data_IF_065594936023
#
_entry.id   IF_065594936023
#
_cell.length_a   1.000
_cell.length_b   1.000
_cell.length_c   1.000
_cell.angle_alpha   90.00
_cell.angle_beta   90.00
_cell.angle_gamma   90.00
#
_symmetry.space_group_name_H-M   'P 1'
#
loop_
_entity.id
_entity.type
_entity.pdbx_description
1 polymer ?
#
# COMPACT_ATOMS: atom_id res chain seq x y z
N UNK A 1 7.41 6.57 -13.51
CA UNK A 1 6.91 6.29 -12.28
C UNK A 1 5.63 6.50 -12.73
N UNK A 2 4.63 6.16 -11.98
CA UNK A 2 3.28 6.33 -12.03
C UNK A 2 2.22 5.96 -11.18
N UNK A 3 0.81 5.36 -11.51
CA UNK A 3 0.06 5.05 -10.45
C UNK A 3 -0.84 4.04 -11.47
N UNK A 4 -1.51 2.62 -10.54
CA UNK A 4 -2.57 2.02 -11.25
C UNK A 4 -3.63 2.11 -10.19
N UNK A 5 -4.87 2.76 -10.01
CA UNK A 5 -5.78 2.76 -9.23
C UNK A 5 -6.77 1.40 -9.58
N UNK A 6 -7.21 1.03 -8.10
CA UNK A 6 -7.77 0.02 -7.73
C UNK A 6 -8.97 -0.42 -9.12
N UNK A 7 -9.67 0.34 -10.05
CA UNK A 7 -10.30 0.09 -10.68
C UNK A 7 -9.56 -0.43 -11.87
N UNK A 8 -8.46 -0.09 -11.80
CA UNK A 8 -7.25 -0.18 -13.10
C UNK A 8 -7.42 0.86 -14.44
N UNK A 9 -7.83 2.11 -13.29
CA UNK A 9 -6.84 3.86 -14.10
C UNK A 9 -5.74 3.42 -13.71
N UNK A 10 -4.94 4.15 -14.51
CA UNK A 10 -3.64 4.21 -14.99
C UNK A 10 -2.88 5.65 -15.11
N UNK A 11 -1.80 6.00 -15.09
CA UNK A 11 -1.40 7.35 -15.30
C UNK A 11 0.54 6.37 -14.97
N UNK A 12 1.19 7.34 -15.83
CA UNK A 12 2.76 7.10 -15.94
C UNK A 12 3.07 7.95 -17.19
N UNK A 13 4.07 8.56 -16.32
CA UNK A 13 5.20 9.68 -16.78
C UNK A 13 6.37 9.27 -17.21
N UNK A 14 6.81 9.45 -18.91
CA UNK A 14 8.25 9.22 -18.88
C UNK A 14 9.28 10.44 -18.72
N UNK A 15 9.95 9.66 -17.92
CA UNK A 15 11.10 9.99 -16.87
C UNK A 15 12.09 9.74 -17.73
N UNK A 16 12.47 10.89 -18.34
CA UNK A 16 13.85 10.96 -19.42
C UNK A 16 15.11 11.63 -18.55
N UNK A 17 15.14 12.34 -17.51
CA UNK A 17 16.33 12.33 -16.70
C UNK A 17 15.73 11.85 -15.44
N UNK A 18 17.03 11.66 -14.46
CA UNK A 18 16.18 11.54 -13.50
C UNK A 18 17.98 11.82 -12.33
N UNK A 19 17.55 12.43 -11.19
CA UNK A 19 18.16 12.74 -10.17
C UNK A 19 18.12 11.78 -9.01
N UNK A 20 19.23 10.74 -8.53
CA UNK A 20 19.21 9.96 -8.16
C UNK A 20 20.18 10.40 -6.92
N UNK A 21 19.59 10.11 -5.27
CA UNK A 21 20.57 9.93 -3.94
C UNK A 21 21.25 8.60 -3.83
N UNK A 22 22.33 8.28 -3.84
CA UNK A 22 22.66 7.00 -3.19
C UNK A 22 23.08 7.39 -1.75
N UNK A 23 21.89 6.99 -0.88
CA UNK A 23 22.70 6.87 0.74
C UNK A 23 23.99 5.95 1.21
N UNK A 24 24.34 4.82 -0.06
CA UNK A 24 25.44 3.95 -0.15
C UNK A 24 26.77 4.92 -0.23
N UNK A 25 26.42 5.50 -1.00
CA UNK A 25 27.97 6.65 -1.90
C UNK A 25 28.12 8.05 -0.68
N UNK A 26 26.69 9.01 -0.31
CA UNK A 26 26.68 9.95 -0.13
C UNK A 26 26.24 11.05 -1.01
N UNK A 27 26.18 10.36 -2.24
CA UNK A 27 26.35 11.30 -3.81
C UNK A 27 25.00 11.31 -4.25
N UNK A 28 25.28 12.30 -5.22
CA UNK A 28 23.82 12.23 -6.38
C UNK A 28 24.50 11.92 -7.54
N UNK A 29 23.53 11.07 -8.59
CA UNK A 29 23.91 10.57 -9.72
C UNK A 29 22.32 10.97 -10.36
N UNK A 30 23.15 11.84 -11.95
CA UNK A 30 22.83 12.20 -12.72
C UNK A 30 22.30 11.13 -13.88
N UNK A 31 21.17 10.63 -15.09
CA UNK A 31 20.90 10.03 -16.27
C UNK A 31 19.89 10.73 -16.63
N UNK A 32 20.19 10.51 -18.05
CA UNK A 32 19.80 11.01 -19.47
C UNK A 32 20.27 12.47 -19.69
N UNK A 33 21.77 13.07 -19.70
CA UNK A 33 22.69 13.38 -20.25
C UNK A 33 22.16 15.42 -19.71
N UNK A 34 20.75 15.70 -19.12
CA UNK A 34 20.62 17.06 -18.90
C UNK A 34 21.41 16.90 -17.56
N UNK A 35 22.00 18.18 -16.91
CA UNK A 35 22.29 18.57 -15.58
C UNK A 35 21.66 18.78 -14.44
N UNK A 36 20.49 17.98 -14.36
CA UNK A 36 19.37 18.31 -13.45
C UNK A 36 19.79 19.28 -12.04
N UNK A 37 20.77 18.99 -11.10
CA UNK A 37 21.25 19.26 -10.40
C UNK A 37 21.79 21.37 -10.76
N UNK A 38 21.37 21.44 -12.29
CA UNK A 38 21.77 22.91 -12.73
C UNK A 38 20.97 23.44 -12.35
N UNK A 39 19.40 22.54 -12.55
CA UNK A 39 18.12 23.26 -12.88
C UNK A 39 17.64 23.30 -11.23
N UNK A 40 18.06 22.64 -9.88
CA UNK A 40 17.65 23.39 -8.89
C UNK A 40 18.44 25.18 -8.62
N UNK A 41 16.96 25.36 -8.23
CA UNK A 41 16.77 26.89 -7.81
C UNK A 41 16.76 26.37 -5.85
N UNK A 42 18.43 26.53 -5.04
CA UNK A 42 18.36 26.08 -3.69
C UNK A 42 17.50 27.10 -2.85
N UNK A 43 16.75 28.44 -3.82
CA UNK A 43 16.58 29.97 -3.38
C UNK A 43 15.10 29.20 -3.76
N UNK A 44 14.33 28.34 -4.44
CA UNK A 44 13.01 28.14 -4.80
C UNK A 44 11.88 28.40 -3.30
N UNK A 45 11.19 28.87 -3.49
CA UNK A 45 10.16 29.58 -2.51
C UNK A 45 9.59 28.42 -1.71
N UNK A 46 9.25 28.90 -0.32
CA UNK A 46 8.37 27.97 0.74
C UNK A 46 7.20 27.18 -0.18
N UNK A 47 7.44 26.63 0.43
CA UNK A 47 6.34 24.79 -0.17
C UNK A 47 5.01 25.59 0.22
N UNK A 48 3.84 26.16 -0.31
CA UNK A 48 2.56 26.47 0.16
C UNK A 48 2.03 25.40 0.91
N UNK A 49 1.50 26.32 2.34
CA UNK A 49 1.13 24.93 3.17
C UNK A 49 -0.28 24.66 3.19
N UNK A 50 -0.46 23.26 2.79
CA UNK A 50 -1.65 23.15 2.47
C UNK A 50 -2.64 23.48 4.01
N UNK A 51 -3.96 24.19 3.54
CA UNK A 51 -5.31 24.48 4.19
C UNK A 51 -6.34 23.68 4.32
N UNK A 52 -6.41 22.51 4.84
CA UNK A 52 -7.46 21.33 5.13
C UNK A 52 -7.90 21.61 6.26
N UNK A 53 -9.78 21.23 5.59
CA UNK A 53 -10.90 21.96 6.31
C UNK A 53 -11.29 20.17 6.81
N UNK A 54 -12.31 20.43 7.60
CA UNK A 54 -12.71 18.97 8.41
C UNK A 54 -13.09 17.88 7.50
N UNK A 55 -12.45 16.90 8.18
CA UNK A 55 -12.23 15.17 7.54
C UNK A 55 -13.81 15.05 7.95
N UNK A 56 -14.16 13.97 6.96
CA UNK A 56 -15.64 13.48 6.89
C UNK A 56 -15.32 12.11 6.44
N UNK A 57 -16.23 10.92 6.92
CA UNK A 57 -16.16 9.76 6.69
C UNK A 57 -16.77 9.56 5.40
N UNK A 58 -16.65 8.53 5.07
CA UNK A 58 -18.36 8.55 3.92
C UNK A 58 -19.04 7.25 4.30
N UNK A 59 -18.34 6.75 6.13
CA UNK A 59 -19.54 6.05 6.48
C UNK A 59 -19.67 6.63 7.74
N UNK A 60 -20.86 6.07 8.45
CA UNK A 60 -21.34 6.20 9.86
C UNK A 60 -20.74 4.95 10.62
N UNK A 61 -20.68 4.70 11.89
CA UNK A 61 -19.91 3.59 12.54
C UNK A 61 -20.89 2.45 12.39
N UNK A 62 -22.54 2.76 12.71
CA UNK A 62 -23.42 1.99 12.21
C UNK A 62 -23.28 1.24 11.10
N UNK A 63 -23.16 2.30 9.65
CA UNK A 63 -22.86 1.76 8.37
C UNK A 63 -22.24 0.62 8.41
N UNK A 64 -20.78 0.75 8.93
CA UNK A 64 -19.54 0.25 8.47
C UNK A 64 -19.80 -0.96 9.61
N UNK A 65 -20.10 -0.98 10.60
CA UNK A 65 -20.31 -2.21 11.62
C UNK A 65 -21.76 -3.30 10.59
N UNK A 66 -22.89 -2.96 10.13
CA UNK A 66 -23.46 -3.37 9.02
C UNK A 66 -22.74 -3.68 7.97
N UNK A 67 -22.18 -3.40 7.11
CA UNK A 67 -21.09 -3.76 6.15
C UNK A 67 -20.22 -5.18 6.40
N UNK A 68 -19.66 -4.80 7.79
CA UNK A 68 -19.00 -6.00 8.42
C UNK A 68 -19.87 -7.62 8.27
N UNK A 69 -20.74 -7.11 9.19
CA UNK A 69 -22.00 -8.00 9.50
C UNK A 69 -22.50 -9.12 8.20
N UNK A 70 -22.62 -8.06 7.23
CA UNK A 70 -23.37 -8.17 5.47
C UNK A 70 -21.87 -9.38 5.46
N UNK A 71 -20.97 -8.84 5.64
CA UNK A 71 -19.79 -9.11 4.71
C UNK A 71 -19.22 -11.06 5.65
N UNK A 72 -19.39 -10.86 6.78
CA UNK A 72 -19.64 -12.08 7.31
C UNK A 72 -20.95 -13.24 7.02
N UNK A 73 -21.98 -12.57 6.64
CA UNK A 73 -22.88 -13.56 5.96
C UNK A 73 -22.16 -14.34 4.83
N UNK A 74 -21.21 -13.64 3.50
CA UNK A 74 -20.93 -13.53 2.62
C UNK A 74 -19.85 -15.09 3.06
N UNK A 75 -18.99 -15.05 4.03
CA UNK A 75 -18.00 -15.96 4.49
C UNK A 75 -18.95 -17.06 5.56
N UNK A 76 -19.96 -17.05 5.85
CA UNK A 76 -20.71 -18.12 6.23
C UNK A 76 -21.41 -19.22 4.93
N UNK A 77 -21.82 -18.02 4.34
CA UNK A 77 -22.25 -18.86 2.82
C UNK A 77 -21.29 -19.23 1.84
N UNK A 78 -19.83 -19.59 2.66
CA UNK A 78 -18.82 -20.18 1.85
C UNK A 78 -18.58 -19.20 0.92
N UNK A 79 -18.52 -17.78 0.36
CA UNK A 79 -18.69 -17.49 -1.37
C UNK A 79 -16.96 -16.68 -0.71
N UNK A 80 -16.46 -17.21 0.47
CA UNK A 80 -15.29 -15.98 0.77
C UNK A 80 -14.66 -16.26 2.00
N UNK A 81 -13.66 -16.75 2.54
CA UNK A 81 -12.84 -16.77 3.64
C UNK A 81 -12.82 -15.37 3.94
N UNK A 82 -11.86 -14.31 3.47
CA UNK A 82 -11.64 -12.79 3.90
C UNK A 82 -12.05 -11.76 3.21
N UNK A 83 -12.68 -10.71 3.28
CA UNK A 83 -12.86 -9.66 2.44
C UNK A 83 -11.92 -8.21 3.03
N UNK A 84 -11.56 -7.21 2.61
CA UNK A 84 -10.64 -6.10 3.63
C UNK A 84 -12.00 -5.03 2.55
N UNK A 85 -12.56 -4.64 3.82
CA UNK A 85 -13.30 -3.34 4.09
C UNK A 85 -12.78 -1.76 4.01
N UNK A 86 -12.81 -1.12 3.89
CA UNK A 86 -12.66 -0.03 3.70
C UNK A 86 -13.76 1.65 4.08
N UNK A 87 -12.81 2.37 4.75
CA UNK A 87 -13.60 3.64 5.00
C UNK A 87 -12.83 5.30 4.10
N UNK A 88 -13.67 5.63 3.26
CA UNK A 88 -12.72 7.05 2.91
C UNK A 88 -12.77 8.16 3.99
N UNK A 89 -11.80 8.80 4.19
CA UNK A 89 -11.93 10.32 4.74
C UNK A 89 -11.85 11.43 3.98
N UNK A 90 -12.38 12.39 4.34
CA UNK A 90 -12.38 13.62 3.27
C UNK A 90 -12.26 14.66 3.84
N UNK A 91 -11.60 15.36 3.32
CA UNK A 91 -11.52 17.04 3.76
C UNK A 91 -11.49 18.10 2.58
N UNK A 92 -11.85 19.42 2.36
CA UNK A 92 -11.74 20.32 1.26
C UNK A 92 -10.22 20.64 1.24
N UNK A 93 -9.36 20.52 0.27
CA UNK A 93 -8.01 21.77 0.46
C UNK A 93 -8.93 22.41 -0.60
N UNK A 94 -8.31 23.78 0.27
CA UNK A 94 -8.68 24.83 0.37
C UNK A 94 -7.66 25.95 -0.33
N UNK A 95 -6.55 25.66 -0.30
CA UNK A 95 -5.10 25.87 0.15
C UNK A 95 -3.61 25.40 -0.25
N UNK A 96 -3.07 25.91 -0.81
CA UNK A 96 -1.28 25.32 -1.06
C UNK A 96 -1.12 23.57 -1.71
N UNK A 97 -0.84 23.04 -1.40
CA UNK A 97 -0.28 21.54 -1.65
C UNK A 97 0.89 20.65 -0.47
N UNK A 98 -0.20 19.55 -0.75
CA UNK A 98 0.17 18.31 0.23
C UNK A 98 1.37 17.82 0.23
N UNK A 99 2.58 18.31 -0.84
CA UNK A 99 3.86 18.18 -0.43
C UNK A 99 4.00 19.04 0.76
N UNK A 100 3.79 19.90 0.96
CA UNK A 100 4.00 20.43 2.82
C UNK A 100 3.61 19.62 4.19
N UNK A 101 3.04 18.47 4.01
CA UNK A 101 2.89 17.24 5.12
C UNK A 101 3.77 15.92 4.62
N UNK A 102 4.42 16.23 3.59
CA UNK A 102 5.42 14.85 2.81
C UNK A 102 6.28 14.93 4.17
N UNK A 103 7.41 15.26 4.15
CA UNK A 103 8.24 15.62 5.32
C UNK A 103 7.82 15.19 6.75
N UNK A 104 6.43 15.42 7.07
CA UNK A 104 6.18 15.18 8.21
C UNK A 104 5.55 13.33 8.19
N UNK A 105 4.90 13.08 7.23
CA UNK A 105 4.49 11.43 6.63
C UNK A 105 5.75 11.12 6.71
N UNK A 106 6.65 10.99 6.26
CA UNK A 106 8.20 10.26 6.26
C UNK A 106 8.98 10.70 7.41
N UNK A 107 8.65 11.35 8.11
CA UNK A 107 9.46 10.99 9.75
C UNK A 107 8.36 10.53 10.56
N UNK A 108 6.91 10.59 10.52
CA UNK A 108 6.30 10.25 11.37
C UNK A 108 5.91 8.71 11.04
N UNK A 109 6.10 8.08 9.96
CA UNK A 109 5.84 6.99 9.17
C UNK A 109 6.64 6.56 8.60
N UNK A 110 7.60 5.97 8.42
CA UNK A 110 8.93 6.07 7.54
C UNK A 110 8.47 4.68 6.94
N UNK A 111 8.11 4.82 5.49
CA UNK A 111 8.23 3.34 4.75
C UNK A 111 9.70 2.98 4.07
N UNK A 112 10.43 1.91 3.22
CA UNK A 112 10.81 1.73 2.36
C UNK A 112 10.22 2.14 0.60
N UNK A 113 8.93 2.42 0.79
CA UNK A 113 8.22 2.73 -1.06
C UNK A 113 6.91 3.85 -0.44
N UNK A 114 8.04 4.63 0.50
CA UNK A 114 7.34 5.83 0.27
C UNK A 114 7.42 6.75 -1.27
N UNK A 115 6.81 7.88 -1.17
CA UNK A 115 6.31 7.94 -2.56
C UNK A 115 5.70 9.16 -2.79
N UNK A 116 6.14 10.20 -3.18
CA UNK A 116 5.56 11.90 -3.57
C UNK A 116 5.55 11.86 -5.37
N UNK A 117 3.92 11.85 -5.59
CA UNK A 117 3.77 12.57 -7.16
C UNK A 117 3.09 13.36 -7.63
N UNK A 118 3.55 14.85 -8.22
CA UNK A 118 2.12 15.88 -8.70
C UNK A 118 2.24 15.37 -10.29
N UNK A 119 1.19 15.06 -11.21
CA UNK A 119 0.63 14.90 -12.13
C UNK A 119 0.18 16.07 -12.98
N UNK A 120 0.09 17.19 -12.25
CA UNK A 120 -0.74 18.33 -12.33
C UNK A 120 -2.41 18.27 -12.12
N UNK A 121 -2.60 17.31 -12.06
CA UNK A 121 -4.19 17.21 -12.13
C UNK A 121 -4.19 16.14 -10.27
N UNK A 122 -3.31 15.30 -10.29
CA UNK A 122 -3.57 14.44 -8.72
C UNK A 122 -2.42 15.11 -7.98
N UNK A 123 -1.77 15.43 -6.68
CA UNK A 123 -0.93 15.33 -5.65
C UNK A 123 -1.18 13.98 -4.92
N UNK A 124 -0.30 13.35 -4.64
CA UNK A 124 -0.28 11.98 -4.27
C UNK A 124 1.42 11.72 -2.92
N UNK A 125 0.79 11.61 -2.01
CA UNK A 125 1.89 11.26 -0.85
C UNK A 125 1.84 9.83 -0.22
N UNK A 126 2.69 9.26 -0.30
CA UNK A 126 2.52 7.56 -0.41
C UNK A 126 3.53 7.26 0.91
N UNK A 127 3.36 6.69 1.95
CA UNK A 127 4.31 5.90 2.66
C UNK A 127 3.79 4.57 3.11
N UNK A 128 3.86 3.86 1.98
CA UNK A 128 3.68 2.25 1.71
C UNK A 128 4.42 1.74 2.45
N UNK A 129 4.29 0.62 3.47
CA UNK A 129 5.72 -0.64 3.70
C UNK A 129 5.41 -1.58 2.76
N UNK A 130 4.56 -1.58 2.02
CA UNK A 130 4.13 -3.23 1.79
C UNK A 130 4.60 -3.15 -0.04
N UNK A 131 5.12 -4.50 -0.44
CA UNK A 131 5.61 -4.37 -1.84
C UNK A 131 4.91 -5.01 -2.54
N UNK A 132 3.93 -4.38 -3.45
CA UNK A 132 3.01 -5.05 -4.17
C UNK A 132 4.12 -6.42 -5.28
N UNK A 133 4.85 -5.63 -6.34
CA UNK A 133 5.61 -6.32 -6.99
C UNK A 133 6.58 -6.14 -7.09
N UNK A 134 8.36 -6.54 -7.38
CA UNK A 134 8.82 -6.28 -8.25
C UNK A 134 9.49 -7.33 -9.20
N UNK A 135 9.97 -7.00 -10.08
CA UNK A 135 10.32 -7.33 -11.38
C UNK A 135 11.59 -7.17 -12.02
N UNK A 136 12.62 -8.26 -12.11
CA UNK A 136 14.54 -8.34 -12.39
C UNK A 136 14.15 -9.30 -13.55
N UNK A 137 14.27 -8.42 -15.09
CA UNK A 137 14.40 -9.79 -16.14
C UNK A 137 12.78 -10.62 -16.32
N UNK A 138 12.99 -11.68 -15.78
CA UNK A 138 11.52 -12.91 -15.90
C UNK A 138 11.13 -13.23 -14.47
N UNK A 139 12.36 -12.55 -13.56
CA UNK A 139 11.88 -13.15 -12.11
C UNK A 139 10.68 -11.95 -11.72
N UNK A 140 9.68 -12.37 -10.79
CA UNK A 140 8.72 -11.56 -10.32
C UNK A 140 9.01 -11.97 -8.88
N UNK A 141 8.49 -10.86 -8.33
CA UNK A 141 8.37 -11.48 -6.51
C UNK A 141 7.23 -10.34 -5.82
N UNK A 142 7.06 -11.12 -5.06
CA UNK A 142 5.67 -10.05 -3.71
C UNK A 142 6.41 -10.09 -2.81
N UNK A 143 5.86 -9.32 -1.27
CA UNK A 143 6.13 -9.37 0.27
C UNK A 143 5.13 -8.86 0.67
N UNK A 144 4.14 -9.94 0.83
CA UNK A 144 2.62 -9.24 1.70
C UNK A 144 3.20 -9.44 3.14
N UNK A 145 2.77 -7.91 3.68
CA UNK A 145 3.08 -7.95 5.25
C UNK A 145 1.47 -8.27 6.37
N UNK A 146 1.80 -8.68 7.33
CA UNK A 146 0.61 -8.93 8.44
C UNK A 146 1.31 -8.58 9.84
N UNK A 147 0.50 -8.46 10.61
CA UNK A 147 1.05 -8.09 11.52
C UNK A 147 1.90 -6.55 11.92
N UNK A 148 1.38 -5.85 13.39
CA UNK A 148 2.17 -4.70 13.51
C UNK A 148 2.71 -4.58 14.70
N UNK A 149 3.75 -4.35 15.50
CA UNK A 149 3.77 -3.84 16.34
C UNK A 149 4.90 -2.91 16.48
N UNK A 150 4.48 -1.61 17.51
CA UNK A 150 5.72 -0.60 17.66
C UNK A 150 7.15 -1.50 18.67
N UNK A 151 7.99 -0.58 17.88
CA UNK A 151 9.34 -0.53 18.10
C UNK A 151 9.90 0.68 19.28
N UNK A 152 10.24 -0.45 20.32
CA UNK A 152 10.84 0.30 21.84
C UNK A 152 12.18 0.64 21.97
N UNK A 153 12.75 1.79 22.54
CA UNK A 153 14.12 2.29 22.64
C UNK A 153 14.50 1.14 23.68
N UNK A 154 13.84 0.38 24.86
CA UNK A 154 14.03 -0.13 25.87
C UNK A 154 13.77 -1.85 25.10
N UNK A 155 15.53 -1.92 25.14
CA UNK A 155 15.38 -3.49 24.20
C UNK A 155 14.72 -4.60 24.73
N UNK A 156 14.16 -4.60 26.32
CA UNK A 156 13.11 -5.67 26.93
C UNK A 156 12.15 -5.47 26.30
N UNK A 157 11.51 -4.55 26.47
CA UNK A 157 10.42 -4.39 25.94
C UNK A 157 10.02 -4.41 24.07
N UNK A 158 11.17 -4.22 23.43
CA UNK A 158 11.07 -4.44 21.82
C UNK A 158 11.37 -5.63 21.94
N UNK A 159 12.19 -6.97 22.90
CA UNK A 159 11.90 -7.81 22.60
C UNK A 159 10.52 -9.03 22.91
N UNK A 160 9.77 -8.19 23.80
CA UNK A 160 8.73 -8.58 24.02
C UNK A 160 7.84 -8.04 22.82
N UNK A 161 7.79 -7.38 22.60
CA UNK A 161 7.02 -6.43 21.27
C UNK A 161 7.03 -7.26 20.21
N UNK A 162 8.04 -8.06 19.38
CA UNK A 162 8.74 -8.52 18.41
C UNK A 162 8.10 -10.45 18.77
N UNK A 163 8.52 -10.32 19.72
CA UNK A 163 7.74 -11.79 20.06
C UNK A 163 6.28 -12.02 20.48
N UNK A 164 5.57 -11.38 21.13
CA UNK A 164 4.01 -11.03 20.63
C UNK A 164 3.42 -11.65 19.36
N UNK A 165 4.70 -10.14 18.33
CA UNK A 165 4.26 -10.67 17.04
C UNK A 165 4.31 -11.78 16.20
N UNK A 166 5.25 -12.60 17.09
CA UNK A 166 6.29 -13.80 16.11
C UNK A 166 5.07 -14.71 16.52
N UNK A 167 4.10 -15.10 17.77
CA UNK A 167 4.09 -15.90 18.80
C UNK A 167 2.54 -15.81 18.14
N UNK A 168 2.08 -14.78 17.20
CA UNK A 168 0.48 -14.50 17.39
C UNK A 168 0.05 -15.78 16.52
N UNK A 169 -0.41 -16.29 16.87
CA UNK A 169 -1.19 -17.65 16.02
C UNK A 169 -2.48 -16.80 14.73
N UNK A 170 -3.09 -15.91 15.33
CA UNK A 170 -3.99 -14.86 14.32
C UNK A 170 -3.29 -13.94 13.27
N UNK A 171 -1.70 -14.12 13.62
CA UNK A 171 -1.41 -12.99 12.63
C UNK A 171 -0.54 -14.03 11.46
N UNK A 172 -0.08 -14.75 11.97
CA UNK A 172 0.42 -15.91 11.48
C UNK A 172 -0.58 -17.00 10.81
N UNK A 173 -1.51 -17.14 11.11
CA UNK A 173 -2.65 -17.55 10.00
C UNK A 173 -2.99 -16.89 9.08
N UNK A 174 -3.29 -15.47 9.27
CA UNK A 174 -3.86 -14.64 8.31
C UNK A 174 -2.59 -14.47 7.25
N UNK A 175 -0.91 -14.26 7.81
CA UNK A 175 -0.30 -14.43 6.55
C UNK A 175 0.15 -15.41 5.87
N UNK A 176 -0.14 -16.80 6.60
CA UNK A 176 -0.04 -17.86 5.57
C UNK A 176 -1.49 -18.23 4.48
N UNK A 177 -2.56 -17.17 4.68
CA UNK A 177 -3.69 -17.25 4.04
C UNK A 177 -3.01 -16.12 2.59
N UNK A 178 -2.73 -15.16 3.09
CA UNK A 178 -2.41 -14.17 2.11
C UNK A 178 -1.54 -14.96 1.36
N UNK A 179 -0.34 -15.57 1.87
CA UNK A 179 0.94 -16.03 0.98
C UNK A 179 0.72 -16.80 0.06
N UNK A 180 -0.57 -18.04 0.53
CA UNK A 180 -0.67 -18.53 -0.41
C UNK A 180 -2.09 -17.99 -1.79
N UNK A 181 -2.82 -17.29 -1.23
CA UNK A 181 -3.48 -15.98 -2.09
C UNK A 181 -2.78 -15.68 -2.97
N UNK A 182 -1.25 -15.01 -3.06
CA UNK A 182 0.07 -14.32 -3.73
C UNK A 182 0.38 -15.69 -4.47
N UNK A 183 0.49 -17.00 -4.06
CA UNK A 183 1.22 -17.76 -4.80
C UNK A 183 0.12 -18.48 -5.84
N UNK A 184 -1.19 -18.13 -5.52
CA UNK A 184 -2.30 -18.39 -6.55
C UNK A 184 -2.08 -17.27 -7.75
N UNK A 185 -1.77 -15.99 -7.72
CA UNK A 185 -1.83 -14.51 -8.41
C UNK A 185 -0.37 -15.22 -9.09
N UNK A 186 0.81 -14.97 -8.63
CA UNK A 186 1.63 -15.55 -9.66
C UNK A 186 1.73 -16.52 -10.68
N UNK A 187 1.09 -17.97 -9.84
CA UNK A 187 1.43 -19.05 -10.65
C UNK A 187 0.31 -19.13 -11.83
N UNK A 188 -0.97 -17.98 -12.27
CA UNK A 188 -1.21 -17.80 -13.29
C UNK A 188 -0.69 -17.37 -14.44
N UNK A 189 0.43 -16.27 -14.30
CA UNK A 189 1.42 -15.66 -15.06
C UNK A 189 3.10 -16.38 -14.95
N UNK A 190 2.77 -17.53 -14.13
CA UNK A 190 4.49 -17.96 -14.26
C UNK A 190 4.68 -19.37 -14.93
N UNK A 191 6.08 -19.85 -14.94
CA UNK A 191 6.40 -20.87 -15.47
C UNK A 191 5.61 -21.95 -14.47
N UNK A 192 5.40 -23.13 -14.74
CA UNK A 192 5.47 -24.18 -14.11
C UNK A 192 6.21 -24.40 -13.20
N UNK A 193 5.35 -24.82 -11.85
CA UNK A 193 6.53 -25.24 -10.96
C UNK A 193 7.73 -23.81 -10.67
N UNK A 194 7.55 -22.88 -10.82
CA UNK A 194 8.52 -21.99 -10.17
C UNK A 194 8.26 -21.04 -9.47
N UNK A 195 6.92 -21.54 -8.93
CA UNK A 195 6.11 -20.52 -7.97
C UNK A 195 6.95 -21.05 -6.41
N UNK A 196 7.74 -20.19 -5.63
CA UNK A 196 8.35 -20.15 -4.73
C UNK A 196 7.85 -19.35 -3.30
N UNK A 197 7.52 -19.96 -1.86
CA UNK A 197 7.75 -19.02 -0.78
C UNK A 197 9.06 -19.21 -0.46
N UNK A 198 9.94 -18.01 -0.47
CA UNK A 198 11.42 -18.17 -0.38
C UNK A 198 11.12 -17.87 1.36
N UNK A 199 10.36 -16.94 1.86
CA UNK A 199 10.24 -16.99 3.37
C UNK A 199 9.07 -16.78 3.84
N UNK A 200 8.45 -17.54 4.94
CA UNK A 200 7.31 -17.52 5.82
C UNK A 200 7.34 -16.96 6.64
N UNK A 201 6.58 -15.88 6.87
CA UNK A 201 5.98 -15.01 8.15
C UNK A 201 7.61 -14.40 8.64
N UNK A 202 8.77 -14.25 8.17
CA UNK A 202 9.76 -13.69 8.76
C UNK A 202 9.84 -12.18 9.30
N UNK A 203 9.79 -12.10 10.77
CA UNK A 203 10.05 -10.79 11.11
C UNK A 203 11.17 -10.00 10.64
N UNK A 204 10.31 -8.45 10.42
CA UNK A 204 11.05 -7.62 9.67
C UNK A 204 10.69 -6.42 10.72
N UNK A 205 12.19 -6.23 11.13
CA UNK A 205 12.26 -4.51 12.10
C UNK A 205 12.46 -3.37 11.44
N UNK A 206 11.57 -2.93 11.12
CA UNK A 206 11.52 -0.78 10.55
C UNK A 206 12.10 -0.01 11.94
N UNK A 207 12.45 0.84 11.72
CA UNK A 207 12.49 2.35 12.81
C UNK A 207 11.72 2.98 13.84
N UNK A 208 10.21 2.12 13.19
CA UNK A 208 8.78 2.56 14.11
C UNK A 208 8.31 0.74 14.24
N UNK A 209 7.96 -0.15 13.41
CA UNK A 209 7.85 -1.27 13.50
C UNK A 209 8.08 -2.58 13.17
N UNK A 210 7.91 -3.49 13.71
CA UNK A 210 8.33 -4.89 13.49
C UNK A 210 6.99 -5.12 12.61
N UNK A 211 7.03 -6.39 11.37
CA UNK A 211 6.09 -6.82 10.89
C UNK A 211 6.34 -8.24 10.28
N UNK A 212 5.50 -9.05 10.18
CA UNK A 212 5.47 -9.98 9.70
C UNK A 212 5.62 -10.15 8.27
N UNK A 213 6.41 -10.76 7.27
CA UNK A 213 6.34 -10.74 5.86
C UNK A 213 6.65 -12.03 5.12
N UNK A 214 6.15 -12.05 4.71
CA UNK A 214 6.18 -13.67 3.45
C UNK A 214 6.87 -12.96 2.33
N UNK A 215 8.01 -13.59 1.95
CA UNK A 215 8.61 -13.43 0.04
C UNK A 215 7.64 -14.49 -0.82
N UNK A 216 6.93 -14.61 -1.98
CA UNK A 216 6.46 -15.29 -2.79
C UNK A 216 7.27 -15.01 -3.97
N UNK A 217 8.30 -15.66 -4.82
CA UNK A 217 8.55 -15.56 -6.32
C UNK A 217 8.28 -16.53 -6.79
N UNK A 218 8.73 -16.33 -8.38
CA UNK A 218 7.96 -16.93 -9.62
C UNK A 218 9.13 -16.66 -10.57
N UNK A 219 9.48 -17.38 -11.70
CA UNK A 219 9.47 -16.90 -13.29
C UNK A 219 8.23 -16.89 -14.52
N UNK A 220 8.21 -15.67 -14.36
CA UNK A 220 7.64 -15.43 -15.70
C UNK A 220 7.74 -16.12 -17.22
N UNK A 221 6.76 -16.47 -17.40
CA UNK A 221 6.67 -17.24 -18.82
C UNK A 221 6.80 -16.21 -20.49
N UNK A 222 7.43 -16.53 -21.14
CA UNK A 222 8.61 -16.17 -21.97
C UNK A 222 7.31 -15.40 -22.54
N UNK A 223 6.06 -15.11 -22.85
CA UNK A 223 5.41 -13.93 -23.53
C UNK A 223 4.25 -13.38 -22.22
N UNK A 224 4.68 -13.16 -20.85
CA UNK A 224 4.36 -12.14 -20.54
C UNK A 224 5.53 -11.19 -19.75
N UNK A 225 5.45 -9.76 -20.41
CA UNK A 225 5.80 -8.52 -19.46
C UNK A 225 5.64 -8.04 -18.14
N UNK A 226 6.19 -7.26 -17.84
CA UNK A 226 6.28 -6.54 -16.81
C UNK A 226 4.66 -6.09 -16.54
N UNK A 227 3.96 -5.28 -17.60
CA UNK A 227 3.14 -4.34 -18.05
C UNK A 227 1.80 -5.99 -17.57
N UNK A 228 1.91 -6.86 -18.63
CA UNK A 228 0.70 -7.71 -18.29
C UNK A 228 0.60 -8.60 -16.79
N UNK A 229 2.34 -8.40 -16.33
CA UNK A 229 2.14 -9.31 -15.19
C UNK A 229 1.60 -8.31 -13.84
N UNK A 230 1.69 -6.66 -13.90
CA UNK A 230 1.20 -6.04 -13.30
C UNK A 230 -0.30 -5.96 -13.35
N UNK A 231 -0.91 -5.79 -14.47
CA UNK A 231 -2.24 -5.78 -14.96
C UNK A 231 -2.89 -7.44 -14.39
N UNK A 232 -2.02 -8.79 -14.50
CA UNK A 232 -2.85 -9.98 -14.09
C UNK A 232 -3.05 -9.91 -12.44
N UNK A 233 -1.96 -9.03 -11.66
CA UNK A 233 -2.35 -9.51 -10.50
C UNK A 233 -2.81 -8.17 -9.57
N UNK A 234 -3.17 -7.07 -10.16
CA UNK A 234 -4.19 -6.24 -9.74
C UNK A 234 -5.76 -6.55 -10.11
N UNK A 235 -6.20 -6.08 -8.29
CA UNK A 235 -5.31 -5.81 -7.49
C UNK A 235 -4.84 -6.44 -6.17
N UNK A 236 -3.42 -5.91 -5.33
CA UNK A 236 -3.41 -6.76 -4.81
C UNK A 236 -4.21 -7.76 -3.93
N UNK A 237 -3.70 -8.96 -3.82
CA UNK A 237 -4.69 -9.77 -2.85
C UNK A 237 -4.61 -9.88 -1.36
N UNK A 238 -3.63 -9.24 -1.20
CA UNK A 238 -3.13 -9.05 0.57
C UNK A 238 -3.90 -8.13 1.35
N UNK A 239 -4.67 -6.79 0.07
CA UNK A 239 -5.91 -5.76 0.35
C UNK A 239 -7.07 -5.96 -0.09
N UNK A 240 -7.24 -6.90 -0.44
CA UNK A 240 -8.70 -7.08 -1.32
C UNK A 240 -9.43 -8.59 -0.38
N UNK A 241 -9.34 -9.81 -0.13
CA UNK A 241 -9.59 -11.00 0.03
C UNK A 241 -9.15 -12.28 -0.99
N UNK A 242 -9.82 -13.21 -0.18
CA UNK A 242 -9.94 -14.95 -0.72
C UNK A 242 -11.12 -14.96 -1.08
N UNK A 243 -11.61 -15.83 -2.29
CA UNK A 243 -10.73 -15.69 -3.45
C UNK A 243 -10.99 -14.00 -3.81
N UNK A 244 -9.89 -13.75 -4.64
CA UNK A 244 -9.69 -12.32 -4.80
C UNK A 244 -11.07 -11.54 -5.83
N UNK A 245 -11.34 -12.76 -6.99
CA UNK A 245 -12.55 -12.26 -7.96
C UNK A 245 -14.07 -11.91 -7.00
N UNK A 246 -14.23 -12.38 -6.06
CA UNK A 246 -15.60 -12.69 -5.25
C UNK A 246 -15.46 -11.37 -4.24
N UNK A 247 -14.43 -11.52 -3.49
CA UNK A 247 -13.72 -10.42 -2.41
C UNK A 247 -13.53 -9.10 -3.27
N UNK A 248 -13.35 -8.72 -4.51
CA UNK A 248 -13.52 -7.41 -5.34
C UNK A 248 -15.04 -6.95 -5.66
N UNK A 249 -16.42 -8.02 -5.81
CA UNK A 249 -17.39 -8.16 -6.30
C UNK A 249 -18.54 -7.55 -4.83
N UNK A 250 -17.84 -8.09 -3.89
CA UNK A 250 -18.61 -7.88 -2.27
C UNK A 250 -17.85 -6.30 -2.19
N UNK A 251 -16.40 -5.76 -2.28
CA UNK A 251 -16.08 -4.54 -1.92
C UNK A 251 -16.87 -3.58 -2.57
N UNK A 252 -17.43 -3.95 -3.80
CA UNK A 252 -18.16 -2.85 -4.70
C UNK A 252 -19.48 -2.81 -4.62
N UNK A 253 -20.32 -3.91 -4.06
CA UNK A 253 -21.39 -4.13 -3.35
C UNK A 253 -21.50 -3.05 -1.99
N UNK A 254 -20.46 -3.21 -1.10
CA UNK A 254 -20.74 -3.14 0.16
C UNK A 254 -20.16 -1.30 1.09
N UNK A 255 -18.73 -1.19 -0.25
CA UNK A 255 -18.52 -0.19 -0.15
C UNK A 255 -19.67 1.23 -0.57
N UNK A 256 -19.44 2.51 -0.11
CA UNK A 256 -20.60 3.35 -0.78
C UNK A 256 -19.97 4.42 -1.64
N UNK A 257 -18.09 4.15 -1.79
CA UNK A 257 -17.32 4.88 -3.10
C UNK A 257 -16.31 4.01 -3.66
N UNK A 258 -15.55 4.04 -4.72
CA UNK A 258 -14.85 3.58 -5.12
C UNK A 258 -13.55 4.15 -4.64
N UNK A 259 -12.40 3.18 -4.85
CA UNK A 259 -11.57 2.96 -3.53
C UNK A 259 -10.40 4.21 -4.55
N UNK A 260 -10.65 4.38 -5.55
CA UNK A 260 -9.40 5.39 -6.82
C UNK A 260 -8.17 4.51 -6.31
N UNK A 261 -7.10 5.89 -6.24
CA UNK A 261 -5.82 5.12 -5.88
C UNK A 261 -5.54 3.98 -4.64
N UNK A 262 -6.30 4.23 -3.77
CA UNK A 262 -6.63 3.57 -2.40
C UNK A 262 -6.32 1.74 -2.80
N UNK A 263 -5.56 0.97 -2.22
CA UNK A 263 -5.00 -0.40 -2.61
C UNK A 263 -4.85 -0.37 -4.03
N UNK A 264 -4.87 0.61 -4.73
CA UNK A 264 -4.13 0.07 -6.34
C UNK A 264 -2.70 0.05 -6.13
N UNK A 265 -1.40 0.45 -7.37
CA UNK A 265 -0.19 0.84 -6.96
C UNK A 265 0.43 1.99 -7.62
N UNK A 266 1.43 2.12 -6.54
CA UNK A 266 2.42 3.44 -7.04
C UNK A 266 3.96 2.43 -7.24
N UNK A 267 4.31 3.16 -8.71
CA UNK A 267 5.53 2.34 -8.93
C UNK A 267 6.26 3.16 -10.03
N UNK A 268 7.03 1.79 -10.82
CA UNK A 268 7.54 1.98 -12.02
C UNK A 268 7.94 1.15 -13.29
N UNK A 269 8.18 1.07 -14.34
CA UNK A 269 8.68 0.54 -15.34
C UNK A 269 9.91 1.14 -15.61
N UNK A 270 11.18 0.52 -15.54
CA UNK A 270 12.41 1.02 -16.36
C UNK A 270 12.76 0.21 -16.91
N UNK A 271 13.63 0.74 -18.16
CA UNK A 271 14.00 0.49 -19.39
C UNK A 271 15.58 -0.30 -18.95
N UNK A 272 15.81 -0.72 -18.03
CA UNK A 272 17.01 -1.50 -17.98
C UNK A 272 16.22 -2.81 -17.10
N UNK A 273 15.00 -3.40 -17.77
CA UNK A 273 14.27 -4.33 -17.12
C UNK A 273 13.92 -4.66 -15.94
N UNK A 274 14.20 -3.55 -14.96
CA UNK A 274 13.94 -3.32 -13.70
C UNK A 274 12.69 -2.38 -13.35
N UNK A 275 11.24 -3.41 -12.81
CA UNK A 275 10.28 -2.50 -11.90
C UNK A 275 9.86 -2.86 -10.61
N UNK A 276 8.92 -2.25 -9.59
CA UNK A 276 8.90 -2.14 -9.08
C UNK A 276 7.64 -1.07 -8.70
N UNK A 277 6.86 -1.61 -7.83
CA UNK A 277 5.19 -1.29 -7.49
C UNK A 277 4.85 -1.30 -5.94
N UNK A 278 4.55 -0.46 -5.19
CA UNK A 278 3.97 -0.61 -4.03
C UNK A 278 2.62 -0.78 -3.79
N UNK A 279 1.93 -1.40 -2.88
CA UNK A 279 0.55 -1.50 -2.53
C UNK A 279 0.18 -0.14 -1.74
N UNK A 280 -1.22 0.62 -3.15
CA UNK A 280 -1.39 2.34 -2.29
C UNK A 280 -1.99 2.33 -0.97
N UNK A 281 -1.12 2.01 0.17
CA UNK A 281 -1.73 2.14 1.44
C UNK A 281 -1.17 2.93 2.26
N UNK A 282 -1.65 3.59 3.32
CA UNK A 282 -1.09 5.03 3.92
C UNK A 282 -0.54 5.89 2.76
N UNK A 283 -1.69 6.57 2.35
CA UNK A 283 -1.54 7.37 1.06
C UNK A 283 -2.90 8.33 0.99
N UNK A 284 -2.34 10.02 0.87
CA UNK A 284 -3.15 10.95 0.78
C UNK A 284 -3.28 10.94 -0.38
N UNK A 285 -4.29 11.85 -0.95
CA UNK A 285 -4.36 11.92 -2.47
C UNK A 285 -5.25 13.46 -2.33
N UNK A 286 -4.74 14.57 -2.91
CA UNK A 286 -5.38 15.23 -3.27
C UNK A 286 -5.60 15.78 -4.73
N UNK A 287 -6.81 16.23 -5.38
CA UNK A 287 -7.31 16.23 -6.77
C UNK A 287 -9.01 16.86 -6.26
N UNK A 288 -9.15 18.11 -7.30
CA UNK A 288 -10.61 18.65 -7.21
C UNK A 288 -11.28 19.01 -6.36
N UNK A 289 -9.91 19.57 -5.89
CA UNK A 289 -10.25 20.76 -4.31
C UNK A 289 -10.69 20.03 -2.95
N UNK A 290 -9.93 18.59 -3.14
CA UNK A 290 -10.61 17.28 -2.18
C UNK A 290 -9.24 17.09 -1.67
N UNK A 291 -8.91 16.75 -0.43
CA UNK A 291 -7.98 15.37 -0.01
C UNK A 291 -9.20 14.34 0.62
N UNK A 292 -8.11 13.27 -0.05
CA UNK A 292 -9.12 12.41 0.88
C UNK A 292 -7.89 10.93 1.21
N UNK A 293 -8.22 10.15 2.14
CA UNK A 293 -7.34 9.00 2.36
C UNK A 293 -7.97 7.88 2.52
N UNK A 294 -7.82 6.69 2.78
CA UNK A 294 -8.75 5.60 2.71
C UNK A 294 -8.14 4.54 4.35
N UNK A 295 -8.31 3.92 5.10
CA UNK A 295 -7.96 3.10 6.23
C UNK A 295 -9.01 1.49 5.95
N UNK A 296 -8.67 0.80 6.25
CA UNK A 296 -9.61 -0.99 5.43
C UNK A 296 -8.85 -1.64 7.13
N UNK A 297 -9.96 -2.45 7.36
CA UNK A 297 -9.95 -3.70 7.68
C UNK A 297 -10.00 -5.14 6.98
N UNK A 298 -9.36 -6.43 7.57
CA UNK A 298 -9.25 -7.54 7.15
C UNK A 298 -10.48 -8.37 7.48
N UNK A 299 -11.89 -8.36 7.11
CA UNK A 299 -13.12 -9.20 7.51
C UNK A 299 -12.83 -10.80 7.84
N UNK A 300 -12.97 -11.25 8.74
CA UNK A 300 -12.94 -12.63 8.91
C UNK A 300 -14.25 -13.38 9.49
N UNK A 301 -14.31 -14.31 9.61
CA UNK A 301 -15.58 -14.70 10.25
C UNK A 301 -15.60 -14.97 11.73
N UNK A 302 -15.04 -14.52 12.21
CA UNK A 302 -14.33 -14.40 13.78
C UNK A 302 -14.58 -12.53 14.29
N UNK A 303 -14.38 -12.02 13.24
CA UNK A 303 -14.48 -10.30 13.26
C UNK A 303 -15.29 -10.05 14.17
N UNK A 304 -14.99 -8.90 15.22
CA UNK A 304 -16.19 -8.24 15.71
C UNK A 304 -16.68 -6.99 15.54
N UNK A 305 -17.39 -6.50 14.67
CA UNK A 305 -17.77 -5.23 14.10
C UNK A 305 -17.37 -4.09 14.49
N UNK A 306 -17.45 -3.96 15.71
CA UNK A 306 -17.08 -2.64 16.05
C UNK A 306 -15.87 -2.28 16.67
N UNK A 307 -15.04 -3.71 16.65
CA UNK A 307 -13.55 -3.88 16.70
C UNK A 307 -12.81 -3.53 15.37
N UNK A 308 -13.29 -3.64 14.58
CA UNK A 308 -13.11 -3.95 12.96
C UNK A 308 -13.21 -2.19 12.63
N UNK A 309 -14.16 -1.67 13.11
CA UNK A 309 -14.61 -0.24 12.67
C UNK A 309 -13.23 0.42 13.88
N UNK A 310 -13.32 0.57 15.04
CA UNK A 310 -11.92 0.78 15.75
C UNK A 310 -10.72 1.10 15.03
N UNK A 311 -10.69 -0.38 14.84
CA UNK A 311 -8.99 -0.90 13.79
C UNK A 311 -8.65 0.51 12.52
N UNK A 312 -9.49 0.81 11.97
CA UNK A 312 -9.17 1.66 10.54
C UNK A 312 -9.50 2.93 11.32
N UNK A 313 -10.11 3.37 12.56
CA UNK A 313 -9.76 4.46 13.58
C UNK A 313 -8.38 4.88 13.76
N UNK A 314 -7.36 3.62 14.49
CA UNK A 314 -6.13 3.58 15.12
C UNK A 314 -4.73 3.23 14.13
N UNK A 315 -5.47 2.57 12.45
CA UNK A 315 -4.53 3.07 10.93
C UNK A 315 -4.82 4.28 10.76
N UNK A 316 -5.80 4.99 11.00
CA UNK A 316 -6.07 6.23 10.44
C UNK A 316 -5.03 7.30 11.14
N UNK A 317 -4.73 7.34 12.40
CA UNK A 317 -3.67 7.77 13.63
C UNK A 317 -2.99 8.56 12.55
N UNK A 318 -1.79 7.27 12.22
CA UNK A 318 -0.65 7.33 11.38
C UNK A 318 -0.31 8.52 10.28
N UNK A 319 -1.58 8.30 9.69
CA UNK A 319 -1.90 10.08 8.78
C UNK A 319 -2.40 10.89 9.08
N UNK A 320 -2.87 10.87 10.30
CA UNK A 320 -3.82 11.85 10.56
C UNK A 320 -2.81 13.08 11.76
N UNK A 321 -1.62 12.13 12.30
CA UNK A 321 -0.72 12.81 12.81
C UNK A 321 0.84 13.31 11.89
N UNK A 322 0.40 12.99 10.78
CA UNK A 322 1.38 13.35 9.91
C UNK A 322 0.78 14.85 9.48
N UNK A 323 -0.72 15.07 9.53
CA UNK A 323 -1.94 16.36 9.06
C UNK A 323 -1.93 17.45 10.06
N UNK A 324 -1.84 16.63 11.36
CA UNK A 324 -2.07 18.25 12.33
C UNK A 324 -0.57 18.75 12.22
#
# INVERSE_FOLDING_TARGET
>A
MGTVDYDGRFWFGLYRHLLLYSHLHGDWFEVGGERLSRQFDPAAGEIPVAELGTWRSNFTREQFEAAVARAQDYIAAGDIYQVNLAQQFTAPLRKGRLLSYYEKLRSRSPAPMAAYLDTGEREILSSSPELFLRLSGNRIETRPIKGTRPRFADPARDLRSSHELRTSEKEMAELLMITDLLRNDLGQLSEFGSVRVEALAQLESLAQVHHLVSTVSATLRPNIDHLQALASCSPGGSITGAPKKRACEIIAELEPSPRGLYTGSIGYFGLNGESQFSIAIRTLVGEKGLAHYHVGAGIVADSVPSAEYEETLHKAEGLRLALS
#
